data_IF_004325683456
#
_entry.id   IF_004325683456
#
_cell.length_a   1.000
_cell.length_b   1.000
_cell.length_c   1.000
_cell.angle_alpha   90.00
_cell.angle_beta   90.00
_cell.angle_gamma   90.00
#
_symmetry.space_group_name_H-M   'P 1'
#
loop_
_entity.id
_entity.type
_entity.pdbx_description
1 polymer ?
#
# COMPACT_ATOMS: atom_id res chain seq x y z
N UNK A 1 34.10 -16.41 2.85
CA UNK A 1 33.74 -15.67 3.51
C UNK A 1 33.15 -14.34 2.64
N UNK A 2 31.46 -14.44 2.33
CA UNK A 2 31.29 -13.68 1.36
C UNK A 2 30.65 -12.62 2.65
N UNK A 3 29.97 -11.11 1.91
CA UNK A 3 30.10 -9.87 2.92
C UNK A 3 28.71 -10.08 3.69
N UNK A 4 29.35 -9.81 5.06
CA UNK A 4 28.05 -9.87 6.09
C UNK A 4 27.50 -8.49 6.47
N UNK A 5 26.53 -8.71 6.14
CA UNK A 5 25.21 -7.18 6.96
C UNK A 5 24.86 -7.70 8.14
N UNK A 6 24.92 -6.85 9.34
CA UNK A 6 24.61 -7.64 10.30
C UNK A 6 23.05 -6.59 10.34
N UNK A 7 21.85 -7.00 10.43
CA UNK A 7 20.75 -7.03 10.80
C UNK A 7 20.23 -6.93 12.26
N UNK A 8 19.69 -5.07 12.95
CA UNK A 8 19.56 -4.97 14.23
C UNK A 8 18.12 -4.88 14.18
N UNK A 9 17.37 -5.91 14.72
CA UNK A 9 15.98 -5.75 14.83
C UNK A 9 15.61 -5.08 15.97
N UNK A 10 14.68 -4.13 16.13
CA UNK A 10 14.03 -3.62 17.59
C UNK A 10 12.72 -3.88 17.20
N UNK A 11 12.37 -4.17 18.33
CA UNK A 11 10.90 -4.65 18.68
C UNK A 11 10.66 -4.20 20.17
N UNK A 12 11.00 -3.72 20.59
CA UNK A 12 10.60 -2.53 22.05
C UNK A 12 10.57 -1.43 21.64
N UNK A 13 9.61 -0.80 21.98
CA UNK A 13 8.87 0.42 21.93
C UNK A 13 10.03 1.87 22.77
N UNK A 14 10.19 1.39 23.76
CA UNK A 14 11.97 2.11 23.88
C UNK A 14 12.48 2.42 23.26
N UNK A 15 13.57 1.32 22.68
CA UNK A 15 14.48 1.21 21.48
C UNK A 15 13.78 1.84 19.82
N UNK A 16 12.86 2.09 19.42
CA UNK A 16 11.80 2.32 18.22
C UNK A 16 11.53 3.14 18.14
N UNK A 17 11.32 4.24 19.08
CA UNK A 17 10.10 5.00 19.24
C UNK A 17 11.55 7.07 18.97
N UNK A 18 12.77 6.76 20.12
CA UNK A 18 13.68 7.76 19.41
C UNK A 18 13.72 7.55 18.07
N UNK A 19 14.51 6.42 17.14
CA UNK A 19 14.23 6.03 15.99
C UNK A 19 13.21 6.73 14.65
N UNK A 20 11.96 6.12 14.81
CA UNK A 20 11.38 6.66 14.39
C UNK A 20 10.51 8.21 14.56
N UNK A 21 11.31 8.65 15.66
CA UNK A 21 10.97 10.13 15.83
C UNK A 21 11.80 11.70 15.52
N UNK A 22 12.39 10.66 14.91
CA UNK A 22 14.52 11.40 14.92
C UNK A 22 14.31 12.22 13.10
N UNK A 23 14.73 12.73 12.89
CA UNK A 23 14.39 13.63 11.74
C UNK A 23 15.05 12.40 10.47
N UNK A 24 14.43 13.01 9.77
CA UNK A 24 14.68 11.80 8.07
C UNK A 24 16.18 12.21 7.73
N UNK A 25 16.98 13.14 8.08
CA UNK A 25 18.39 13.18 8.17
C UNK A 25 19.22 12.48 8.68
N UNK A 26 18.90 12.56 9.99
CA UNK A 26 19.57 11.77 10.82
C UNK A 26 19.37 9.72 10.63
N UNK A 27 18.13 9.45 10.51
CA UNK A 27 17.84 7.92 9.87
C UNK A 27 17.30 7.79 8.63
N UNK A 28 17.65 7.61 7.39
CA UNK A 28 17.45 7.61 6.07
C UNK A 28 16.51 6.28 6.35
N UNK A 29 15.64 5.89 5.12
CA UNK A 29 15.01 4.77 4.50
C UNK A 29 16.34 3.75 4.45
N UNK A 30 15.44 2.72 4.85
CA UNK A 30 16.24 1.36 4.78
C UNK A 30 16.93 0.94 3.16
N UNK A 31 18.06 1.04 3.11
CA UNK A 31 18.70 1.41 1.49
C UNK A 31 18.27 0.02 0.66
N UNK A 32 18.23 -0.67 1.44
CA UNK A 32 18.43 -2.30 0.75
C UNK A 32 17.12 -2.87 -0.09
N UNK A 33 15.61 -2.73 1.20
CA UNK A 33 14.80 -2.82 0.50
C UNK A 33 14.04 -1.70 -0.68
N UNK A 34 14.89 -0.01 -0.36
CA UNK A 34 13.74 0.76 -0.76
C UNK A 34 14.61 0.86 -2.62
N UNK A 35 15.86 0.07 -2.71
CA UNK A 35 16.64 -0.21 -3.51
C UNK A 35 16.30 -1.09 -4.62
N UNK A 36 15.30 -2.07 -4.06
CA UNK A 36 14.52 -3.08 -4.96
C UNK A 36 13.17 -2.72 -5.59
N UNK A 37 12.63 -1.92 -4.75
CA UNK A 37 11.44 -0.92 -5.18
C UNK A 37 11.65 -0.13 -6.57
N UNK A 38 12.66 0.42 -6.40
CA UNK A 38 13.42 1.71 -7.30
C UNK A 38 13.24 1.84 -8.48
N UNK A 39 13.45 0.91 -9.12
CA UNK A 39 12.87 0.29 -10.56
C UNK A 39 11.59 0.33 -10.98
N UNK A 40 10.19 0.06 -9.67
CA UNK A 40 9.08 -0.18 -9.85
C UNK A 40 8.24 1.01 -9.77
N UNK A 41 8.61 1.77 -8.97
CA UNK A 41 7.73 3.19 -7.86
C UNK A 41 8.93 4.48 -8.61
N UNK A 42 10.05 4.33 -8.54
CA UNK A 42 10.67 5.75 -9.03
C UNK A 42 10.94 6.36 -7.79
N UNK A 43 11.89 7.69 -7.78
CA UNK A 43 12.03 8.52 -6.51
C UNK A 43 10.67 9.02 -6.54
N UNK A 44 9.72 8.72 -5.84
CA UNK A 44 8.56 9.45 -5.49
C UNK A 44 8.49 9.60 -3.84
N UNK A 45 7.64 9.81 -3.51
CA UNK A 45 7.77 10.20 -1.76
C UNK A 45 7.94 8.93 -0.82
N UNK A 46 7.60 7.27 -1.18
CA UNK A 46 8.01 6.41 -0.32
C UNK A 46 9.52 6.21 -0.87
N UNK A 47 10.17 6.50 -1.72
CA UNK A 47 11.75 6.24 -2.09
C UNK A 47 12.53 7.33 -1.64
N UNK A 48 11.83 8.58 -1.88
CA UNK A 48 13.11 10.01 -1.78
C UNK A 48 13.15 10.41 -0.65
N UNK A 49 14.05 10.64 -0.18
CA UNK A 49 14.67 11.67 1.12
C UNK A 49 15.30 12.78 1.33
N UNK A 50 15.73 13.53 2.18
CA UNK A 50 15.66 15.11 2.58
C UNK A 50 14.86 15.85 1.92
N UNK A 51 15.54 17.11 1.34
CA UNK A 51 14.48 18.08 0.91
C UNK A 51 13.22 17.91 -0.10
N UNK A 52 13.76 16.68 -1.19
CA UNK A 52 12.60 16.37 -2.10
C UNK A 52 11.60 15.42 -1.25
N UNK A 53 12.09 14.66 -0.42
CA UNK A 53 10.87 14.22 0.28
C UNK A 53 9.92 15.35 1.25
N UNK A 54 10.77 16.25 2.06
CA UNK A 54 10.16 17.28 2.30
C UNK A 54 9.57 18.02 1.80
N UNK A 55 9.13 18.01 0.46
CA UNK A 55 8.32 18.93 -0.40
C UNK A 55 7.74 17.98 -1.13
N UNK A 56 7.75 17.17 -1.27
CA UNK A 56 6.72 15.97 -2.00
C UNK A 56 5.51 15.91 -0.79
N UNK A 57 5.99 15.62 0.80
CA UNK A 57 5.38 15.50 1.95
C UNK A 57 4.57 16.95 1.73
N UNK A 58 4.87 17.77 1.87
CA UNK A 58 3.94 19.52 1.89
C UNK A 58 3.05 19.29 0.91
N UNK A 59 3.51 19.11 -0.31
CA UNK A 59 2.72 19.19 -1.48
C UNK A 59 1.33 18.22 -1.06
N UNK A 60 1.73 17.17 -0.54
CA UNK A 60 0.80 16.21 -0.72
C UNK A 60 -0.26 15.60 0.45
N UNK A 61 0.22 16.37 1.37
CA UNK A 61 -0.48 16.30 2.93
C UNK A 61 -1.63 17.35 3.04
N UNK A 62 -1.97 18.29 2.21
CA UNK A 62 -3.48 18.81 1.83
C UNK A 62 -4.79 18.07 1.33
N UNK A 63 -4.19 17.10 0.71
CA UNK A 63 -5.15 16.20 -0.40
C UNK A 63 -5.64 15.10 0.66
N UNK A 64 -5.39 14.69 2.17
CA UNK A 64 -5.28 14.14 3.02
C UNK A 64 -5.71 14.41 3.87
N UNK A 65 -6.55 15.80 4.08
CA UNK A 65 -6.97 16.66 5.08
C UNK A 65 -8.55 16.26 5.31
N UNK A 66 -9.22 15.89 6.46
CA UNK A 66 -10.45 15.37 6.83
C UNK A 66 -11.57 16.44 5.64
N UNK A 67 -11.63 17.15 5.35
CA UNK A 67 -12.42 17.62 4.69
C UNK A 67 -12.76 16.90 2.80
N UNK A 68 -11.44 16.49 2.91
CA UNK A 68 -11.47 16.35 1.39
C UNK A 68 -11.67 14.24 1.69
N UNK A 69 -11.90 14.13 2.70
CA UNK A 69 -12.47 12.74 3.47
C UNK A 69 -13.56 12.82 3.05
N UNK A 70 -14.06 13.80 3.70
CA UNK A 70 -15.95 14.10 2.98
C UNK A 70 -16.39 13.94 2.24
N UNK A 71 -15.41 14.50 1.38
CA UNK A 71 -15.86 14.60 -0.37
C UNK A 71 -15.97 13.25 -1.11
N UNK A 72 -14.85 12.33 -0.59
CA UNK A 72 -14.82 10.89 -1.19
C UNK A 72 -15.62 9.84 -0.54
N UNK A 73 -16.24 10.51 0.99
CA UNK A 73 -16.65 9.14 1.71
C UNK A 73 -17.96 8.47 0.86
N UNK A 74 -18.58 9.17 0.35
CA UNK A 74 -19.30 8.36 -0.47
C UNK A 74 -18.97 7.07 -2.08
N UNK A 75 -18.18 8.11 -2.72
CA UNK A 75 -17.86 6.95 -3.59
C UNK A 75 -17.06 5.50 -2.81
N UNK A 76 -16.56 5.56 -1.62
CA UNK A 76 -15.74 4.57 -0.99
C UNK A 76 -16.69 3.90 -0.81
N UNK A 77 -17.89 4.49 0.03
CA UNK A 77 -19.41 3.36 0.52
C UNK A 77 -19.74 2.76 -0.23
N UNK A 78 -19.94 3.28 -1.77
CA UNK A 78 -20.49 2.65 -2.78
C UNK A 78 -19.81 1.45 -3.12
N UNK A 79 -18.39 1.55 -3.38
CA UNK A 79 -17.77 0.49 -3.36
C UNK A 79 -17.94 -0.49 -2.22
N UNK A 80 -17.49 -0.19 -1.13
CA UNK A 80 -18.07 -1.13 0.04
C UNK A 80 -19.14 -1.90 0.06
N UNK A 81 -20.75 -1.25 -0.35
CA UNK A 81 -21.33 -1.73 -0.42
C UNK A 81 -21.51 -2.42 -1.67
N UNK A 82 -21.17 -2.18 -3.38
CA UNK A 82 -20.98 -2.96 -4.35
C UNK A 82 -20.25 -4.27 -4.09
N UNK A 83 -19.07 -4.66 -3.38
CA UNK A 83 -17.71 -5.44 -2.81
C UNK A 83 -19.10 -6.32 -1.79
N UNK A 84 -19.92 -5.74 -0.76
CA UNK A 84 -20.85 -6.29 -0.09
C UNK A 84 -22.07 -7.42 -0.71
N UNK A 85 -22.53 -7.04 -1.66
CA UNK A 85 -23.37 -7.01 -2.70
C UNK A 85 -23.37 -8.43 -3.10
N UNK A 86 -21.63 -8.20 -4.10
CA UNK A 86 -20.95 -9.40 -4.79
C UNK A 86 -20.94 -10.56 -3.81
N UNK A 87 -20.67 -10.59 -2.44
CA UNK A 87 -20.33 -11.18 -1.57
C UNK A 87 -21.83 -12.14 -0.79
N UNK A 88 -22.50 -11.43 -0.84
CA UNK A 88 -24.01 -11.78 -0.27
C UNK A 88 -24.29 -12.62 -1.60
N UNK A 89 -24.05 -12.89 -2.29
CA UNK A 89 -24.44 -13.50 -3.99
C UNK A 89 -24.92 -15.54 -3.49
N UNK A 90 -25.44 -16.25 -3.42
CA UNK A 90 -25.64 -17.25 -3.09
C UNK A 90 -24.16 -18.62 -2.80
N UNK A 91 -23.56 -17.91 -4.21
CA UNK A 91 -22.15 -18.74 -4.03
C UNK A 91 -21.08 -18.50 -3.25
N UNK A 92 -21.52 -17.83 -2.43
CA UNK A 92 -20.86 -17.60 -1.06
C UNK A 92 -21.16 -18.33 0.22
N UNK A 93 -22.91 -18.95 0.08
CA UNK A 93 -23.53 -19.68 0.84
C UNK A 93 -23.12 -20.74 1.14
N UNK A 94 -22.22 -21.62 0.39
CA UNK A 94 -21.74 -22.80 0.74
C UNK A 94 -20.67 -23.04 1.91
N UNK A 95 -20.31 -23.88 2.34
CA UNK A 95 -19.96 -24.80 3.70
C UNK A 95 -17.80 -24.25 3.20
N UNK A 96 -17.54 -23.75 2.20
CA UNK A 96 -16.32 -23.34 1.90
C UNK A 96 -15.79 -22.79 2.33
N UNK A 97 -14.87 -22.55 2.73
CA UNK A 97 -13.93 -21.36 3.48
C UNK A 97 -13.62 -20.30 1.90
N UNK A 98 -13.85 -19.23 1.40
CA UNK A 98 -13.61 -18.42 0.26
C UNK A 98 -12.40 -17.39 0.61
N UNK A 99 -11.54 -17.22 -0.19
CA UNK A 99 -9.93 -16.80 0.18
C UNK A 99 -10.71 -15.26 0.24
N UNK A 100 -10.93 -14.27 1.25
CA UNK A 100 -11.17 -12.70 1.01
C UNK A 100 -10.17 -11.88 0.53
N UNK A 101 -9.00 -12.47 0.38
CA UNK A 101 -7.25 -11.71 0.13
C UNK A 101 -7.48 -10.74 -1.05
N UNK A 102 -8.10 -11.47 -2.41
CA UNK A 102 -8.42 -11.07 -3.37
C UNK A 102 -9.90 -10.03 -3.53
N UNK A 103 -10.67 -10.58 -2.82
CA UNK A 103 -12.08 -9.30 -3.03
C UNK A 103 -11.42 -8.16 -1.91
N UNK A 104 -10.53 -8.42 -1.10
CA UNK A 104 -10.57 -7.02 -0.27
C UNK A 104 -9.34 -6.23 -0.72
N UNK A 105 -8.63 -7.27 -2.00
CA UNK A 105 -7.57 -6.34 -2.46
C UNK A 105 -8.03 -5.80 -3.72
N UNK A 106 -9.20 -6.07 -4.56
CA UNK A 106 -9.93 -5.80 -5.47
C UNK A 106 -10.73 -4.55 -5.24
N UNK A 107 -11.10 -4.12 -3.88
CA UNK A 107 -12.16 -3.48 -2.96
C UNK A 107 -11.31 -2.35 -2.83
N UNK A 108 -10.24 -2.69 -2.58
CA UNK A 108 -9.57 -1.64 -1.82
C UNK A 108 -8.79 -1.01 -3.18
N UNK A 109 -8.24 -1.45 -4.17
CA UNK A 109 -7.81 -0.91 -5.73
C UNK A 109 -9.04 -0.07 -6.16
N UNK A 110 -10.16 -0.20 -6.13
CA UNK A 110 -11.16 0.25 -6.84
C UNK A 110 -11.88 1.16 -6.39
N UNK A 111 -11.72 1.67 -4.76
CA UNK A 111 -11.91 2.52 -4.02
C UNK A 111 -10.60 3.23 -4.56
N UNK A 112 -9.46 2.93 -3.59
CA UNK A 112 -8.76 4.06 -4.53
C UNK A 112 -8.48 4.72 -5.57
N UNK A 113 -8.65 4.07 -6.77
CA UNK A 113 -8.84 4.59 -8.10
C UNK A 113 -9.65 6.01 -8.02
N UNK A 114 -11.38 5.16 -7.25
CA UNK A 114 -11.90 6.43 -7.35
C UNK A 114 -12.58 7.26 -6.35
N UNK A 115 -11.48 7.24 -5.31
CA UNK A 115 -11.48 8.51 -4.43
C UNK A 115 -10.39 9.28 -4.70
N UNK A 116 -9.19 8.89 -5.26
CA UNK A 116 -7.43 9.57 -5.53
C UNK A 116 -7.84 10.19 -7.22
N UNK A 117 -8.13 9.28 -7.85
CA UNK A 117 -8.14 9.58 -9.08
C UNK A 117 -9.09 9.88 -9.73
N UNK A 118 -10.25 9.57 -9.37
CA UNK A 118 -11.41 10.11 -9.78
C UNK A 118 -11.94 9.46 -11.22
N UNK A 119 -11.07 7.48 -10.81
CA UNK A 119 -10.81 6.64 -12.01
C UNK A 119 -11.67 5.19 -11.69
N UNK A 120 -12.81 5.17 -12.39
CA UNK A 120 -13.75 3.94 -12.63
C UNK A 120 -13.10 2.64 -12.92
N UNK A 121 -12.78 2.10 -12.37
CA UNK A 121 -11.83 0.73 -13.45
C UNK A 121 -13.15 -0.63 -13.49
N UNK A 122 -14.29 -0.51 -12.02
CA UNK A 122 -14.81 -1.77 -11.81
C UNK A 122 -13.97 -2.69 -11.84
N UNK A 123 -12.88 -3.20 -11.41
CA UNK A 123 -12.27 -4.15 -10.86
C UNK A 123 -12.40 -5.15 -10.12
N UNK A 124 -13.73 -4.56 -9.31
CA UNK A 124 -14.36 -5.57 -8.52
C UNK A 124 -15.24 -7.14 -9.13
N UNK A 125 -15.55 -6.58 -10.56
CA UNK A 125 -15.88 -7.83 -11.73
C UNK A 125 -16.01 -8.62 -12.22
N UNK A 126 -14.18 -8.26 -12.80
CA UNK A 126 -13.41 -8.59 -13.82
C UNK A 126 -11.89 -8.95 -12.97
N UNK A 127 -11.14 -9.70 -13.67
CA UNK A 127 -9.91 -10.40 -13.38
C UNK A 127 -9.15 -8.96 -12.92
N UNK A 128 -8.23 -8.54 -12.24
CA UNK A 128 -7.28 -7.17 -12.67
C UNK A 128 -5.89 -7.76 -13.01
N UNK A 129 -5.32 -7.35 -13.88
CA UNK A 129 -4.14 -7.82 -14.12
C UNK A 129 -3.03 -6.70 -13.60
N UNK A 130 -3.32 -6.04 -13.03
CA UNK A 130 -2.39 -5.20 -12.25
C UNK A 130 -2.63 -5.62 -10.88
N UNK A 131 -3.32 -6.43 -9.84
CA UNK A 131 -3.43 -6.80 -8.93
C UNK A 131 -2.43 -8.38 -8.74
N UNK A 132 -2.65 -9.10 -10.25
CA UNK A 132 -1.78 -10.72 -10.34
C UNK A 132 -0.27 -9.65 -10.86
N UNK A 133 0.05 -8.91 -10.73
CA UNK A 133 0.97 -7.98 -11.23
C UNK A 133 1.66 -7.94 -10.01
N UNK A 134 0.88 -7.12 -9.24
CA UNK A 134 1.23 -6.56 -7.84
C UNK A 134 1.63 -8.21 -6.86
N UNK A 135 0.70 -8.76 -6.70
CA UNK A 135 1.17 -10.05 -6.28
C UNK A 135 2.68 -10.82 -6.69
N UNK A 136 2.65 -11.06 -7.94
CA UNK A 136 4.17 -11.47 -8.46
C UNK A 136 5.04 -10.55 -7.98
N UNK A 137 5.16 -9.38 -8.05
CA UNK A 137 6.16 -8.65 -7.35
C UNK A 137 6.82 -8.38 -6.23
N UNK A 138 5.19 -8.62 -5.24
CA UNK A 138 5.36 -8.84 -4.07
C UNK A 138 6.36 -10.55 -3.24
N UNK A 139 6.14 -11.39 -4.31
CA UNK A 139 6.73 -12.68 -4.73
C UNK A 139 8.01 -12.72 -4.24
N UNK A 140 8.22 -12.28 -5.60
CA UNK A 140 9.93 -11.58 -6.22
C UNK A 140 10.44 -10.92 -5.09
N UNK A 141 9.55 -9.64 -4.27
CA UNK A 141 10.69 -8.82 -3.17
C UNK A 141 10.90 -10.13 -2.43
N UNK A 142 9.99 -11.10 -1.91
CA UNK A 142 9.77 -11.78 -0.29
C UNK A 142 11.50 -13.02 -0.71
N UNK A 143 11.37 -13.46 -1.70
CA UNK A 143 12.25 -14.63 -2.62
C UNK A 143 13.64 -13.63 -2.27
N UNK A 144 13.74 -12.58 -2.75
CA UNK A 144 15.27 -11.86 -3.22
C UNK A 144 15.22 -11.44 -1.09
N UNK A 145 14.38 -11.34 -0.20
CA UNK A 145 15.13 -10.95 1.15
C UNK A 145 15.33 -12.18 2.02
N UNK A 146 15.62 -13.28 1.64
CA UNK A 146 15.79 -15.15 1.70
C UNK A 146 17.13 -15.60 1.25
#
# INVERSE_FOLDING_TARGET
MGPFYPILRLVHPNFTAPLLQATATIIPKDMFLYSVLNPWLGDGLLLSAGDKWSHHRRLLTPAFHFEIFEAVYEDFHQECRHHACQVAVPGFRGQHSSDMFEHISLMTLDSLQKCVFSFDSNCQEKPSEYIAVILELSALVMKWTE
#
